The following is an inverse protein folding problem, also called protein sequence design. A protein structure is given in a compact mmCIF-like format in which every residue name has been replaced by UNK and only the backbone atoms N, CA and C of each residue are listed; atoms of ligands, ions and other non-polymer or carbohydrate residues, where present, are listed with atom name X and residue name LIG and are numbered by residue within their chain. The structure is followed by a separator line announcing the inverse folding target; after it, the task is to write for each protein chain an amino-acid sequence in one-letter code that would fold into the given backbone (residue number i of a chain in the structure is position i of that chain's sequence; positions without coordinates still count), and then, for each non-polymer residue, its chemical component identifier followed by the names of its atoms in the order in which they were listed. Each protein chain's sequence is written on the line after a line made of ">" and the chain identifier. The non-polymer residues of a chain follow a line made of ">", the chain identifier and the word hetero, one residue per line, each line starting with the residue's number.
data_IF_090066435437
#
_entry.id   IF_090066435437
#
_cell.length_a   1.000
_cell.length_b   1.000
_cell.length_c   1.000
_cell.angle_alpha   90.00
_cell.angle_beta   90.00
_cell.angle_gamma   90.00
#
_symmetry.space_group_name_H-M   'P 1'
#
loop_
_entity.id
_entity.type
_entity.pdbx_description
1 polymer ?
#
# COMPACT_ATOMS: atom_id res chain seq x y z
N UNK A 1 16.41 12.32 -19.87
CA UNK A 1 14.99 12.31 -19.96
C UNK A 1 13.94 13.05 -19.73
N UNK A 2 13.69 13.07 -20.68
CA UNK A 2 12.72 13.61 -20.77
C UNK A 2 12.11 13.29 -20.16
N UNK A 3 11.39 14.20 -19.31
CA UNK A 3 10.65 13.37 -18.52
C UNK A 3 9.62 14.46 -19.25
N UNK A 4 8.99 13.46 -19.67
CA UNK A 4 7.86 13.71 -20.28
C UNK A 4 7.02 14.21 -19.28
N UNK A 5 5.93 15.03 -19.81
CA UNK A 5 4.77 15.24 -19.18
C UNK A 5 4.42 14.11 -17.96
N UNK A 6 4.17 14.65 -16.43
CA UNK A 6 4.13 13.48 -15.86
C UNK A 6 3.08 13.08 -16.29
N UNK A 7 2.81 11.58 -16.15
CA UNK A 7 1.75 10.22 -16.44
C UNK A 7 0.88 10.42 -15.43
N UNK A 8 -0.30 11.12 -15.42
CA UNK A 8 -1.29 10.29 -14.65
C UNK A 8 -1.58 9.32 -13.57
N UNK A 9 -0.93 9.03 -13.09
CA UNK A 9 -1.24 7.72 -12.50
C UNK A 9 -2.30 7.05 -11.68
N UNK A 10 -2.68 6.24 -11.96
CA UNK A 10 -4.18 5.56 -10.98
C UNK A 10 -3.95 5.17 -9.66
N UNK A 11 -4.94 5.20 -8.58
CA UNK A 11 -4.77 4.46 -7.37
C UNK A 11 -4.33 3.11 -7.87
N UNK A 12 -4.42 2.29 -8.67
CA UNK A 12 -4.24 0.97 -8.80
C UNK A 12 -2.47 1.09 -8.55
N UNK A 13 -2.25 1.82 -10.18
CA UNK A 13 -0.78 1.89 -9.83
C UNK A 13 -0.10 2.01 -8.48
N UNK A 14 -0.06 2.64 -7.82
CA UNK A 14 0.11 3.51 -6.36
C UNK A 14 -0.15 2.28 -5.42
N UNK A 15 -1.21 1.23 -5.79
CA UNK A 15 -1.40 0.32 -4.76
C UNK A 15 -0.15 -0.77 -4.86
N UNK A 16 -0.06 -1.14 -6.01
CA UNK A 16 0.65 -1.98 -6.70
C UNK A 16 2.47 -1.75 -6.15
N UNK A 17 2.67 -0.34 -6.14
CA UNK A 17 4.07 0.10 -5.39
C UNK A 17 3.97 -0.47 -4.48
N UNK A 18 2.94 -0.61 -3.27
CA UNK A 18 3.15 -0.96 -2.20
C UNK A 18 2.87 -2.13 -2.22
N UNK A 19 1.90 -2.85 -3.52
CA UNK A 19 2.07 -4.32 -2.99
C UNK A 19 3.55 -5.08 -3.11
N UNK A 20 3.83 -4.42 -4.18
CA UNK A 20 5.42 -5.05 -4.37
C UNK A 20 6.52 -4.95 -3.08
N UNK A 21 5.94 -3.78 -2.23
CA UNK A 21 7.10 -3.54 -1.21
C UNK A 21 6.77 -5.02 0.13
N UNK A 22 5.40 -5.16 -0.18
CA UNK A 22 4.95 -6.06 0.63
C UNK A 22 5.28 -7.59 0.27
N UNK A 23 5.17 -7.82 -1.02
CA UNK A 23 5.35 -9.11 -1.33
C UNK A 23 7.16 -8.97 -1.78
N UNK A 24 8.08 -8.39 -1.96
CA UNK A 24 8.89 -8.66 -1.66
C UNK A 24 9.89 -9.09 -0.05
N UNK A 25 8.75 -9.11 1.13
CA UNK A 25 8.97 -9.28 2.49
C UNK A 25 8.39 -10.59 2.66
N UNK A 26 7.42 -11.04 2.06
CA UNK A 26 5.71 -12.07 2.29
C UNK A 26 5.60 -12.39 0.79
N UNK A 27 6.09 -12.82 0.32
CA UNK A 27 5.64 -13.38 -1.57
C UNK A 27 4.53 -14.01 -1.19
N UNK A 28 3.45 -14.46 -0.82
CA UNK A 28 2.96 -15.17 -0.36
C UNK A 28 1.10 -14.37 0.29
N UNK A 29 1.68 -12.48 0.80
CA UNK A 29 0.89 -11.94 0.50
C UNK A 29 -0.26 -11.71 -0.13
N UNK A 30 -1.24 -11.51 0.09
CA UNK A 30 -3.10 -11.46 -0.82
C UNK A 30 -3.08 -10.33 -0.09
N UNK A 31 -3.97 -9.64 -1.02
CA UNK A 31 -4.54 -7.75 -1.05
C UNK A 31 -5.51 -8.12 -1.80
N UNK A 32 -6.20 -6.67 -1.01
CA UNK A 32 -7.59 -6.22 -1.16
C UNK A 32 -7.64 -4.91 -1.28
N UNK A 33 -7.80 -4.24 -2.07
CA UNK A 33 -8.10 -2.74 -2.18
C UNK A 33 -9.62 -2.51 -1.99
N UNK A 34 -9.88 -1.14 -1.22
CA UNK A 34 -10.75 -0.51 -1.15
C UNK A 34 -10.91 1.10 -0.71
N UNK A 35 -11.82 1.48 -1.55
CA UNK A 35 -12.48 2.75 -1.91
C UNK A 35 -13.18 2.83 -0.37
N UNK A 36 -12.56 4.00 0.64
CA UNK A 36 -13.37 4.86 1.83
C UNK A 36 -13.78 6.47 1.41
N UNK A 37 -13.49 6.73 0.64
CA UNK A 37 -13.85 8.09 0.19
C UNK A 37 -12.85 8.89 -0.91
N UNK A 38 -13.22 9.53 -1.66
CA UNK A 38 -13.09 10.14 -2.72
C UNK A 38 -11.79 10.21 -2.99
N UNK A 39 -9.99 9.83 -2.48
CA UNK A 39 -9.30 10.06 -2.21
C UNK A 39 -8.42 9.15 -0.68
N UNK A 40 -9.53 8.44 -0.22
CA UNK A 40 -9.10 7.65 0.74
C UNK A 40 -9.27 6.04 0.38
N UNK A 41 -8.28 5.10 0.63
CA UNK A 41 -8.47 4.05 0.32
C UNK A 41 -7.80 3.21 1.15
N UNK A 42 -7.75 1.95 1.42
CA UNK A 42 -7.26 1.10 2.59
C UNK A 42 -6.52 0.23 1.74
N UNK A 43 -5.67 -0.86 1.80
CA UNK A 43 -5.06 -1.71 1.26
C UNK A 43 -4.92 -2.91 2.37
N UNK A 44 -5.96 -3.68 2.42
CA UNK A 44 -5.75 -4.88 3.15
C UNK A 44 -4.67 -5.80 3.32
N UNK A 45 -4.03 -6.79 3.88
CA UNK A 45 -2.80 -7.07 3.47
C UNK A 45 -3.60 -8.67 4.52
N UNK A 46 -4.29 -9.67 3.65
CA UNK A 46 -5.14 -10.39 4.18
C UNK A 46 -4.75 -11.35 5.02
N UNK A 47 -3.59 -11.60 4.79
CA UNK A 47 -3.15 -13.27 5.64
C UNK A 47 -1.67 -12.38 6.81
N UNK A 48 -1.50 -11.11 6.67
CA UNK A 48 -0.83 -10.62 7.77
C UNK A 48 -1.02 -10.43 8.70
N UNK A 49 -0.35 -9.81 9.57
CA UNK A 49 -0.95 -9.43 11.16
C UNK A 49 -0.13 -8.24 10.96
N UNK A 50 -0.52 -7.78 12.38
CA UNK A 50 0.13 -5.67 12.52
C UNK A 50 1.76 -6.59 12.81
N UNK A 51 1.61 -7.62 13.82
CA UNK A 51 2.49 -8.22 13.97
C UNK A 51 4.38 -8.50 13.21
N UNK A 52 3.15 -9.23 11.86
CA UNK A 52 4.11 -10.02 10.45
C UNK A 52 4.61 -8.67 9.87
N UNK A 53 4.10 -7.58 10.10
CA UNK A 53 4.33 -6.52 9.30
C UNK A 53 5.42 -5.32 9.93
N UNK A 54 5.24 -4.89 11.05
CA UNK A 54 5.75 -4.48 12.24
C UNK A 54 7.28 -3.66 11.38
N UNK A 55 8.08 -5.13 11.40
CA UNK A 55 9.51 -4.01 10.11
C UNK A 55 9.42 -3.55 9.36
N UNK A 56 7.99 -3.85 8.45
CA UNK A 56 7.77 -3.33 7.06
C UNK A 56 6.81 -1.79 7.25
N UNK A 57 6.79 -1.07 8.17
CA UNK A 57 5.74 -0.23 8.58
C UNK A 57 6.39 0.71 8.65
N UNK A 58 7.61 1.24 8.81
CA UNK A 58 8.13 2.30 8.60
C UNK A 58 8.49 2.51 7.11
N UNK A 59 8.76 1.63 6.34
CA UNK A 59 8.69 1.31 4.79
C UNK A 59 7.64 2.13 4.00
N UNK A 60 6.34 1.23 4.58
CA UNK A 60 5.04 1.35 3.81
C UNK A 60 4.72 2.57 4.28
N UNK A 61 4.90 3.68 5.42
CA UNK A 61 4.49 4.79 5.88
C UNK A 61 5.32 5.89 5.04
N UNK A 62 6.40 5.91 4.53
CA UNK A 62 7.37 6.57 3.97
C UNK A 62 6.70 6.34 2.35
N UNK A 63 6.15 5.24 2.22
CA UNK A 63 5.53 5.71 0.88
C UNK A 63 4.49 5.92 0.10
N UNK A 64 3.59 5.38 1.24
CA UNK A 64 1.86 6.14 1.59
C UNK A 64 2.04 7.64 1.60
N UNK A 65 3.51 8.07 2.20
CA UNK A 65 3.37 9.42 2.13
C UNK A 65 4.36 9.95 0.87
N UNK A 66 4.63 9.89 0.47
CA UNK A 66 5.15 9.87 -0.75
C UNK A 66 4.22 9.87 -1.99
N UNK A 67 3.02 8.95 -2.07
CA UNK A 67 1.65 8.82 -2.78
C UNK A 67 1.26 10.08 -2.23
N UNK A 68 0.76 10.60 -0.88
CA UNK A 68 0.00 11.18 -0.85
C UNK A 68 0.64 12.47 -1.11
N UNK A 69 1.54 12.80 -1.05
CA UNK A 69 2.66 14.64 -1.29
C UNK A 69 1.87 13.89 -3.07
N UNK A 70 2.31 13.31 -3.72
CA UNK A 70 2.43 13.59 -5.26
C UNK A 70 1.47 13.29 -5.88
N UNK A 71 0.68 12.59 -4.84
CA UNK A 71 -1.21 12.41 -5.84
C UNK A 71 -2.70 12.80 -5.23
N UNK A 72 -1.52 13.85 -4.01
CA UNK A 72 -3.25 13.04 -2.97
C UNK A 72 -4.26 12.25 -2.70
N UNK A 73 -3.70 11.20 -2.90
CA UNK A 73 -4.26 9.73 -2.77
C UNK A 73 -4.04 9.33 -1.62
N UNK A 74 -4.64 9.27 -0.35
CA UNK A 74 -3.96 8.56 0.65
C UNK A 74 -4.56 6.55 0.83
N UNK A 75 -3.41 6.52 1.18
CA UNK A 75 -4.09 4.74 0.96
C UNK A 75 -3.19 4.25 2.52
N UNK A 76 -4.02 3.27 2.74
CA UNK A 76 -3.67 2.74 4.50
C UNK A 76 -3.05 1.74 3.87
N UNK A 77 -2.52 1.44 4.75
CA UNK A 77 -1.81 -0.41 4.74
C UNK A 77 -2.46 -0.79 5.73
N UNK A 78 -3.58 -2.03 5.86
CA UNK A 78 -3.90 -2.45 6.58
C UNK A 78 -4.04 -3.65 6.98
N UNK A 79 -2.73 -4.37 7.80
CA UNK A 79 -2.51 -6.29 8.14
C UNK A 79 -4.08 -6.28 8.91
N UNK A 80 -4.48 -7.59 8.16
CA UNK A 80 -5.58 -8.37 8.61
C UNK A 80 -5.83 -9.30 8.79
N UNK A 81 -4.49 -9.97 8.64
CA UNK A 81 -4.14 -11.52 8.72
C UNK A 81 -4.21 -11.96 10.86
N UNK A 82 -5.02 -12.75 11.12
CA UNK A 82 -5.26 -12.90 12.52
C UNK A 82 -4.75 -13.97 13.03
N UNK A 83 -3.92 -14.12 14.15
CA UNK A 83 -3.56 -14.99 14.67
C UNK A 83 -4.50 -16.04 15.06
N UNK A 84 -3.96 -17.27 14.74
CA UNK A 84 -4.79 -18.37 15.34
C UNK A 84 -4.65 -19.04 16.79
N UNK A 85 -5.68 -18.73 17.70
CA UNK A 85 -5.34 -19.31 18.79
C UNK A 85 -5.99 -20.80 18.65
#
# INVERSE_FOLDING_TARGET
>A
MAIGPKVRRHVRDYADDLKQLVLEHFPDAEFELHRSRAKDYDLVVKNKSLDDMFDLLPATAELTTDILVESGIHIHVLPEGRKQD
#
